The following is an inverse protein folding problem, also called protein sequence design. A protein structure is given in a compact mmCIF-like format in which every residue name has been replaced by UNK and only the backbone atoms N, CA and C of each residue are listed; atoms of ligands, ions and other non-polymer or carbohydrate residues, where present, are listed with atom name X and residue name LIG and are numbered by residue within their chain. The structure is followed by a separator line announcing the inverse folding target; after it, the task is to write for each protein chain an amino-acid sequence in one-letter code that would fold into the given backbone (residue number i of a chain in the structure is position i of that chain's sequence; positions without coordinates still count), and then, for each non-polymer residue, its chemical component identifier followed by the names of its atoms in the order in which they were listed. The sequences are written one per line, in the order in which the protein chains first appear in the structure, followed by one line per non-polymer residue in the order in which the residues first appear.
data_IF_342802712121
#
_entry.id   IF_342802712121
#
_cell.length_a   1.000
_cell.length_b   1.000
_cell.length_c   1.000
_cell.angle_alpha   90.00
_cell.angle_beta   90.00
_cell.angle_gamma   90.00
#
_symmetry.space_group_name_H-M   'P 1'
#
loop_
_entity.id
_entity.type
_entity.pdbx_description
1 polymer ?
#
# COMPACT_ATOMS: atom_id res chain seq x y z
N UNK A 1 -2.67 21.45 8.27
CA UNK A 1 -1.27 20.84 8.18
C UNK A 1 -1.11 19.50 7.33
N UNK A 2 -0.34 20.56 6.20
CA UNK A 2 -0.20 19.07 5.02
C UNK A 2 1.08 18.65 6.18
N UNK A 3 1.10 16.82 5.80
CA UNK A 3 2.19 16.45 6.12
C UNK A 3 2.80 16.25 5.19
N UNK A 4 3.91 17.06 5.44
CA UNK A 4 5.22 16.43 3.94
C UNK A 4 5.72 15.62 5.12
N UNK A 5 5.36 14.11 4.33
CA UNK A 5 6.25 13.54 5.28
C UNK A 5 7.51 13.28 3.63
N UNK A 6 8.77 13.01 4.58
CA UNK A 6 10.48 13.31 4.47
C UNK A 6 10.60 12.13 3.29
N UNK A 7 11.20 12.84 1.93
CA UNK A 7 11.32 11.24 0.80
C UNK A 7 11.66 10.57 1.07
N UNK A 8 12.31 10.24 2.81
CA UNK A 8 12.47 8.93 3.42
C UNK A 8 11.72 8.38 3.96
N UNK A 9 10.36 8.79 4.67
CA UNK A 9 9.33 8.24 5.08
C UNK A 9 8.56 8.22 4.34
N UNK A 10 8.31 8.68 2.81
CA UNK A 10 7.53 8.20 1.62
C UNK A 10 8.17 7.27 0.87
N UNK A 11 9.60 6.85 0.99
CA UNK A 11 9.96 5.42 1.07
C UNK A 11 9.92 4.27 1.85
N UNK A 12 9.89 4.37 3.01
CA UNK A 12 9.68 3.66 3.72
C UNK A 12 8.12 3.23 3.98
N UNK A 13 7.26 4.18 4.04
CA UNK A 13 5.98 3.99 3.82
C UNK A 13 5.50 3.17 2.34
N UNK A 14 5.99 3.45 1.28
CA UNK A 14 6.38 2.20 0.00
C UNK A 14 6.45 0.67 0.50
N UNK A 15 7.42 1.06 1.05
CA UNK A 15 8.42 -0.36 0.92
C UNK A 15 7.46 -1.35 2.23
N UNK A 16 7.03 -0.48 3.29
CA UNK A 16 6.25 -1.29 3.91
C UNK A 16 4.93 -1.29 3.52
N UNK A 17 4.52 -0.56 2.67
CA UNK A 17 3.05 -0.89 1.84
C UNK A 17 3.32 -2.31 1.03
N UNK A 18 4.08 -1.81 0.47
CA UNK A 18 4.78 -3.54 -0.51
C UNK A 18 4.77 -4.69 0.28
N UNK A 19 5.72 -4.45 1.26
CA UNK A 19 5.64 -5.84 2.45
C UNK A 19 4.26 -6.03 2.69
N UNK A 20 3.67 -5.53 3.37
CA UNK A 20 2.23 -5.86 3.80
C UNK A 20 1.48 -6.19 2.49
N UNK A 21 1.33 -5.87 1.26
CA UNK A 21 0.84 -6.05 -0.20
C UNK A 21 1.25 -7.98 -0.21
N UNK A 22 2.56 -7.67 -0.33
CA UNK A 22 3.14 -9.09 -0.50
C UNK A 22 2.84 -10.30 0.20
N UNK A 23 2.43 -9.86 2.01
CA UNK A 23 2.07 -11.01 2.82
C UNK A 23 0.11 -11.28 2.89
N UNK A 24 -0.37 -9.88 2.53
CA UNK A 24 -1.90 -10.35 2.09
C UNK A 24 -2.03 -10.85 0.87
N UNK A 25 -1.38 -11.18 -0.47
CA UNK A 25 -0.89 -12.00 -1.28
C UNK A 25 -1.15 -12.98 -1.01
N UNK A 26 0.09 -13.39 -0.40
CA UNK A 26 0.38 -14.94 0.39
C UNK A 26 -0.77 -15.99 1.36
N UNK A 27 -1.15 -15.18 2.49
CA UNK A 27 -2.47 -15.41 3.22
C UNK A 27 -3.42 -15.82 2.17
N UNK A 28 -4.08 -14.50 1.05
CA UNK A 28 -4.98 -15.13 0.14
C UNK A 28 -4.44 -16.51 -0.57
N UNK A 29 -3.29 -16.55 -1.09
CA UNK A 29 -3.33 -17.68 -1.49
C UNK A 29 -3.11 -18.91 -1.18
N UNK A 30 -2.73 -19.12 0.54
CA UNK A 30 -2.95 -20.02 1.38
C UNK A 30 -4.49 -20.06 1.92
N UNK A 31 -5.14 -19.07 1.74
CA UNK A 31 -6.86 -19.12 2.26
C UNK A 31 -7.17 -20.18 1.90
N UNK A 32 -8.02 -21.39 2.37
CA UNK A 32 -8.86 -22.49 1.62
C UNK A 32 -10.65 -21.97 2.15
N UNK A 33 -10.71 -20.96 2.70
CA UNK A 33 -12.16 -20.41 3.16
C UNK A 33 -12.11 -19.20 2.64
N UNK A 34 -13.41 -19.27 0.93
CA UNK A 34 -13.98 -18.03 0.24
C UNK A 34 -14.44 -17.01 0.76
N UNK A 35 -14.67 -17.02 2.05
CA UNK A 35 -15.04 -16.00 3.12
C UNK A 35 -13.91 -14.74 3.70
N UNK A 36 -12.53 -15.56 4.16
CA UNK A 36 -11.82 -15.56 4.44
C UNK A 36 -10.71 -14.46 3.36
N UNK A 37 -10.73 -15.54 1.70
CA UNK A 37 -10.49 -15.05 0.72
C UNK A 37 -10.55 -13.37 0.40
N UNK A 38 -12.30 -13.35 0.53
CA UNK A 38 -13.04 -12.01 -0.17
C UNK A 38 -12.40 -11.12 0.89
N UNK A 39 -12.64 -11.44 2.37
CA UNK A 39 -12.04 -10.47 3.04
C UNK A 39 -10.72 -10.18 2.83
N UNK A 40 -10.07 -10.35 3.00
CA UNK A 40 -8.16 -10.57 2.12
C UNK A 40 -7.99 -9.87 1.01
N UNK A 41 -8.88 -10.08 -0.24
CA UNK A 41 -9.94 -9.42 -1.03
C UNK A 41 -9.70 -8.09 -0.65
N UNK A 42 -10.40 -7.62 -0.18
CA UNK A 42 -11.28 -6.17 0.20
C UNK A 42 -9.73 -5.45 1.05
N UNK A 43 -9.31 -6.43 1.83
CA UNK A 43 -8.26 -5.41 2.16
C UNK A 43 -7.06 -5.10 1.46
N UNK A 44 -6.41 -6.10 0.56
CA UNK A 44 -5.63 -5.65 -0.35
C UNK A 44 -6.18 -4.29 -1.61
N UNK A 45 -7.39 -4.46 -2.10
CA UNK A 45 -7.84 -3.41 -2.79
C UNK A 45 -7.78 -1.94 -2.48
N UNK A 46 -7.90 -2.27 -0.83
CA UNK A 46 -8.03 -0.91 -0.03
C UNK A 46 -6.85 -0.02 -0.36
N UNK A 47 -5.71 -1.57 0.13
CA UNK A 47 -4.31 -0.91 0.49
C UNK A 47 -3.95 -0.50 -1.17
N UNK A 48 -4.10 -1.15 -2.13
CA UNK A 48 -3.84 -0.75 -3.33
C UNK A 48 -4.52 0.38 -4.15
N UNK A 49 -5.19 0.76 -3.98
CA UNK A 49 -5.87 2.11 -4.16
C UNK A 49 -5.69 3.34 -3.03
N UNK A 50 -4.72 2.96 -1.65
CA UNK A 50 -4.11 3.92 -1.17
C UNK A 50 -2.79 3.95 -2.04
N UNK A 51 -1.78 2.83 -2.28
CA UNK A 51 -1.02 3.01 -2.51
C UNK A 51 -1.04 4.17 -4.12
N UNK A 52 -1.50 3.61 -5.14
CA UNK A 52 -1.94 4.64 -6.37
C UNK A 52 -2.32 5.77 -5.65
N UNK A 53 -2.83 6.27 -4.11
CA UNK A 53 -3.26 7.89 -4.59
C UNK A 53 -1.93 8.28 -3.68
N UNK A 54 -1.40 7.68 -3.07
CA UNK A 54 0.18 8.02 -2.93
C UNK A 54 1.15 8.31 -4.02
N UNK A 55 1.42 7.19 -5.04
CA UNK A 55 1.86 7.40 -5.63
C UNK A 55 2.16 9.16 -6.78
N UNK A 56 1.04 9.59 -7.04
CA UNK A 56 1.54 11.35 -7.34
C UNK A 56 1.73 12.20 -6.62
N UNK A 57 1.30 11.69 -5.30
CA UNK A 57 1.57 12.60 -4.19
C UNK A 57 3.30 12.53 -3.92
N UNK A 58 3.85 11.49 -4.06
CA UNK A 58 5.48 11.60 -3.74
C UNK A 58 6.25 11.85 -5.18
N UNK A 59 5.68 11.63 -6.08
CA UNK A 59 6.14 11.99 -7.09
C UNK A 59 6.03 13.65 -7.24
N UNK A 60 4.79 14.36 -7.49
CA UNK A 60 4.87 15.61 -7.07
C UNK A 60 5.88 16.32 -6.33
N UNK A 61 6.15 15.46 -4.95
CA UNK A 61 7.10 16.36 -4.22
C UNK A 61 8.59 16.42 -4.70
N UNK A 62 9.02 15.44 -6.00
CA UNK A 62 10.28 15.30 -6.48
C UNK A 62 10.31 16.07 -7.49
N UNK A 63 9.54 16.63 -8.10
CA UNK A 63 9.89 17.60 -9.29
C UNK A 63 10.21 19.08 -8.31
N UNK A 64 9.83 19.10 -6.99
CA UNK A 64 10.51 20.87 -6.78
C UNK A 64 11.50 20.52 -5.37
N UNK A 65 12.33 19.21 -5.29
CA UNK A 65 13.09 19.40 -5.00
C UNK A 65 14.95 19.75 -5.69
#
# INVERSE_FOLDING_TARGET
MLLELSNEESRVLKDTLDAALRTLLDEIAHADQREFKEALRHRYDRLHDLQRRLEPLVESEQVYA
#
